data_IF_490047697842
#
_entry.id   IF_490047697842
#
_cell.length_a   1.000
_cell.length_b   1.000
_cell.length_c   1.000
_cell.angle_alpha   90.00
_cell.angle_beta   90.00
_cell.angle_gamma   90.00
#
_symmetry.space_group_name_H-M   'P 1'
#
loop_
_entity.id
_entity.type
_entity.pdbx_description
1 polymer ?
#
# COMPACT_ATOMS: atom_id res chain seq x y z
N UNK A 1 4.92 -19.78 -10.76
CA UNK A 1 4.91 -19.92 -9.32
C UNK A 1 3.78 -18.94 -8.46
N UNK A 2 3.22 -19.76 -7.52
CA UNK A 2 2.13 -19.00 -6.62
C UNK A 2 3.20 -18.12 -5.75
N UNK A 3 2.44 -16.79 -5.93
CA UNK A 3 2.70 -16.06 -5.29
C UNK A 3 1.79 -16.06 -3.73
N UNK A 4 2.62 -16.21 -2.48
CA UNK A 4 1.91 -16.08 -1.25
C UNK A 4 1.47 -14.75 -1.16
N UNK A 5 0.29 -14.40 -1.18
CA UNK A 5 -0.79 -13.14 -0.87
C UNK A 5 -0.25 -12.92 0.51
N UNK A 6 -0.58 -13.64 1.56
CA UNK A 6 -0.05 -13.25 2.77
C UNK A 6 1.19 -12.80 3.15
N UNK A 7 2.25 -13.07 2.33
CA UNK A 7 3.92 -12.57 2.74
C UNK A 7 3.79 -11.63 2.17
N UNK A 8 2.93 -11.03 0.67
CA UNK A 8 3.13 -9.93 0.38
C UNK A 8 2.36 -9.06 1.04
N UNK A 9 0.84 -9.21 1.64
CA UNK A 9 0.33 -8.18 2.31
C UNK A 9 1.55 -8.07 3.53
N UNK A 10 1.86 -8.85 3.83
CA UNK A 10 2.78 -8.77 5.54
C UNK A 10 4.16 -7.57 5.04
N UNK A 11 4.35 -7.66 4.01
CA UNK A 11 5.67 -7.27 3.42
C UNK A 11 5.47 -5.45 2.76
N UNK A 12 4.11 -5.83 2.44
CA UNK A 12 3.62 -4.30 1.82
C UNK A 12 3.67 -3.65 3.21
N UNK A 13 2.40 -4.25 4.17
CA UNK A 13 2.48 -3.36 5.77
C UNK A 13 3.49 -3.26 6.43
N UNK A 14 4.72 -3.94 6.38
CA UNK A 14 6.02 -3.95 7.05
C UNK A 14 6.90 -2.48 6.51
N UNK A 15 6.36 -2.41 5.51
CA UNK A 15 6.94 -1.15 4.41
C UNK A 15 6.36 -0.17 4.50
N UNK A 16 5.13 0.02 4.84
CA UNK A 16 4.49 1.16 5.14
C UNK A 16 4.53 1.60 6.43
N UNK A 17 4.99 0.66 7.48
CA UNK A 17 4.93 0.61 8.54
C UNK A 17 7.06 1.53 9.30
N UNK A 18 7.58 1.51 8.21
CA UNK A 18 8.87 1.55 8.45
C UNK A 18 8.91 2.99 7.85
N UNK A 19 8.37 3.42 6.08
CA UNK A 19 7.94 4.68 5.96
C UNK A 19 7.28 5.40 7.10
N UNK A 20 6.41 4.95 7.79
CA UNK A 20 5.73 5.68 8.95
C UNK A 20 6.87 5.95 10.36
N UNK A 21 7.34 5.59 10.37
CA UNK A 21 9.00 5.85 11.25
C UNK A 21 9.71 6.68 10.93
N UNK A 22 9.95 6.88 9.65
CA UNK A 22 11.36 7.82 9.15
C UNK A 22 9.74 9.08 8.96
N UNK A 23 9.29 9.26 8.69
CA UNK A 23 8.51 10.26 8.08
C UNK A 23 7.55 10.88 9.00
N UNK A 24 6.70 9.81 9.84
CA UNK A 24 5.67 10.80 11.41
C UNK A 24 5.96 10.28 12.65
N UNK A 25 7.22 10.10 12.63
CA UNK A 25 7.30 9.69 14.34
C UNK A 25 6.21 8.72 15.11
N UNK A 26 6.06 10.14 15.65
CA UNK A 26 4.47 9.83 16.92
C UNK A 26 3.34 8.78 16.47
N UNK A 27 3.20 9.21 14.98
CA UNK A 27 1.92 8.59 14.91
C UNK A 27 2.36 7.63 13.64
N UNK A 28 2.91 6.27 13.83
CA UNK A 28 3.46 5.19 13.44
C UNK A 28 2.19 4.54 13.93
N UNK A 29 1.66 4.05 15.00
CA UNK A 29 0.57 3.31 15.35
C UNK A 29 -0.74 3.67 14.19
N UNK A 30 -1.11 5.01 14.28
CA UNK A 30 -1.78 4.90 13.60
C UNK A 30 -1.83 4.77 12.01
N UNK A 31 -0.80 4.84 11.22
CA UNK A 31 -0.10 4.61 10.54
C UNK A 31 0.09 3.21 10.01
N UNK A 32 0.08 2.28 11.26
CA UNK A 32 0.35 0.68 10.94
C UNK A 32 -1.37 0.26 10.77
N UNK A 33 -2.61 1.52 11.90
CA UNK A 33 -3.78 1.10 11.92
C UNK A 33 -4.56 1.28 10.54
N UNK A 34 -4.44 2.19 9.90
CA UNK A 34 -4.71 3.41 8.53
C UNK A 34 -4.64 2.13 7.46
N UNK A 35 -2.80 1.42 7.32
CA UNK A 35 -2.61 0.84 6.49
C UNK A 35 -3.21 -0.82 6.69
N UNK A 36 -3.43 -1.46 7.93
CA UNK A 36 -3.76 -2.68 7.66
C UNK A 36 -5.17 -2.76 7.22
N UNK A 37 -6.02 -1.60 7.66
CA UNK A 37 -7.17 -0.93 7.27
C UNK A 37 -7.31 -1.27 6.02
N UNK A 38 -6.68 -0.44 4.78
CA UNK A 38 -6.19 -0.12 3.70
C UNK A 38 -6.13 -1.20 2.90
N UNK A 39 -4.89 -2.50 3.40
CA UNK A 39 -4.78 -3.33 2.82
C UNK A 39 -5.80 -4.88 2.86
N UNK A 40 -6.87 -4.71 3.80
CA UNK A 40 -7.84 -5.31 4.38
C UNK A 40 -9.12 -5.13 3.23
N UNK A 41 -9.20 -4.32 3.19
CA UNK A 41 -9.90 -3.38 1.53
C UNK A 41 -9.77 -4.11 0.53
N UNK A 42 -8.29 -4.06 0.16
CA UNK A 42 -7.65 -3.79 -1.11
C UNK A 42 -6.83 -5.76 -1.55
N UNK A 43 -7.16 -6.36 -0.86
CA UNK A 43 -6.46 -7.59 -0.50
C UNK A 43 -6.80 -8.07 -1.69
N UNK A 44 -7.85 -8.27 -2.25
CA UNK A 44 -9.11 -9.39 -3.13
C UNK A 44 -7.94 -8.89 -4.23
N UNK A 45 -8.26 -6.90 -4.52
CA UNK A 45 -7.57 -6.60 -5.94
C UNK A 45 -6.28 -6.65 -6.10
N UNK A 46 -5.78 -6.69 -5.41
CA UNK A 46 -4.07 -6.21 -5.02
C UNK A 46 -3.86 -8.50 -5.63
N UNK A 47 -4.40 -9.55 -5.26
CA UNK A 47 -4.15 -10.89 -5.35
C UNK A 47 -4.72 -10.96 -6.99
N UNK A 48 -5.52 -10.23 -6.85
CA UNK A 48 -5.97 -10.83 -8.87
C UNK A 48 -5.19 -9.95 -9.70
N UNK A 49 -5.15 -8.49 -9.35
CA UNK A 49 -3.40 -7.52 -10.46
C UNK A 49 -2.31 -8.15 -10.34
N UNK A 50 -1.94 -8.80 -9.28
CA UNK A 50 -0.36 -9.35 -8.99
C UNK A 50 -0.62 -10.24 -9.82
N UNK A 51 -1.68 -11.98 -9.86
CA UNK A 51 -1.25 -12.63 -10.62
C UNK A 51 -1.53 -11.96 -11.78
N UNK A 52 -2.52 -11.66 -12.59
CA UNK A 52 -2.43 -11.13 -13.61
C UNK A 52 -1.30 -10.31 -14.28
N UNK A 53 -0.04 -9.89 -13.78
CA UNK A 53 1.05 -9.14 -13.51
C UNK A 53 2.04 -10.56 -13.66
N UNK A 54 1.39 -11.02 -12.88
CA UNK A 54 2.78 -12.56 -13.45
C UNK A 54 2.67 -12.89 -14.23
N UNK A 55 1.15 -13.02 -14.98
CA UNK A 55 0.78 -14.02 -15.82
C UNK A 55 1.45 -13.33 -16.99
N UNK A 56 1.44 -11.47 -17.11
CA UNK A 56 1.91 -10.75 -18.22
C UNK A 56 0.92 -10.39 -18.75
N UNK A 57 -0.84 -10.49 -18.39
CA UNK A 57 -1.92 -9.91 -18.82
C UNK A 57 -2.19 -8.70 -18.17
N UNK A 58 -1.50 -8.01 -17.39
CA UNK A 58 -1.61 -6.24 -16.60
C UNK A 58 -0.36 -6.10 -17.09
N UNK A 59 -0.17 -5.31 -18.00
CA UNK A 59 1.53 -3.86 -17.91
C UNK A 59 1.80 -3.42 -16.67
N UNK A 60 2.80 -3.24 -16.52
CA UNK A 60 3.55 -2.55 -15.09
C UNK A 60 2.46 -1.64 -14.72
N UNK A 61 2.16 -0.35 -16.08
CA UNK A 61 1.80 0.46 -16.09
C UNK A 61 0.47 0.48 -15.84
N UNK A 62 -0.58 -0.33 -15.95
CA UNK A 62 -2.14 -0.35 -15.73
C UNK A 62 -2.25 -1.29 -14.20
N UNK A 63 -0.92 -1.63 -14.19
CA UNK A 63 -0.79 -1.81 -12.53
C UNK A 63 -0.84 -0.42 -11.79
N UNK A 64 -0.24 -0.19 -11.82
CA UNK A 64 0.12 1.68 -11.39
C UNK A 64 -1.11 1.95 -11.19
N UNK A 65 -1.40 2.36 -12.27
CA UNK A 65 -2.99 3.01 -12.69
C UNK A 65 -3.93 2.53 -11.67
N UNK A 66 -4.33 0.99 -11.76
CA UNK A 66 -5.15 0.65 -10.72
C UNK A 66 -4.92 0.77 -9.18
N UNK A 67 -3.52 0.89 -8.55
CA UNK A 67 -3.09 1.01 -7.34
C UNK A 67 -3.65 2.48 -7.28
N UNK A 68 -3.11 3.40 -8.20
CA UNK A 68 -3.60 4.76 -8.02
C UNK A 68 -4.77 5.11 -7.64
N UNK A 69 -5.16 4.54 -8.85
CA UNK A 69 -7.13 4.74 -8.54
C UNK A 69 -7.44 4.40 -7.15
N UNK A 70 -6.90 3.19 -6.26
CA UNK A 70 -7.54 3.01 -4.94
C UNK A 70 -7.37 3.44 -3.83
N UNK A 71 -6.40 5.08 -3.99
CA UNK A 71 -5.57 5.88 -3.45
C UNK A 71 -6.76 6.44 -2.41
N UNK A 72 -7.81 6.56 -2.79
CA UNK A 72 -8.76 7.62 -2.10
C UNK A 72 -9.56 6.60 -1.01
N UNK A 73 -9.06 4.96 -1.35
CA UNK A 73 -9.80 4.04 0.03
C UNK A 73 -9.04 4.11 0.82
N UNK A 74 -7.64 4.58 0.78
CA UNK A 74 -6.67 4.94 1.81
C UNK A 74 -7.30 5.84 3.12
N UNK A 75 -8.30 5.77 3.45
CA UNK A 75 -8.73 6.72 4.02
C UNK A 75 -8.30 7.73 5.44
N UNK A 76 -7.00 7.29 5.91
CA UNK A 76 -6.23 7.48 7.20
C UNK A 76 -7.05 8.04 7.82
N UNK A 77 -8.09 7.25 8.71
CA UNK A 77 -9.28 7.55 9.56
C UNK A 77 -8.04 7.84 10.94
N UNK A 78 -7.50 7.05 11.61
CA UNK A 78 -6.71 6.97 12.92
C UNK A 78 -5.18 8.21 12.65
N UNK A 79 -4.67 8.08 11.54
CA UNK A 79 -3.84 9.61 11.48
C UNK A 79 -4.94 10.67 11.55
N UNK A 80 -5.52 11.10 10.48
CA UNK A 80 -6.98 12.20 10.48
C UNK A 80 -7.03 12.76 12.06
N UNK A 81 -7.82 11.13 12.94
CA UNK A 81 -8.48 11.57 14.55
C UNK A 81 -6.96 12.29 15.04
N UNK A 82 -6.07 11.67 15.06
CA UNK A 82 -4.73 12.29 15.92
C UNK A 82 -3.95 13.84 15.75
N UNK A 83 -4.99 14.17 14.67
CA UNK A 83 -4.72 15.38 14.32
C UNK A 83 -3.43 15.99 13.05
N UNK A 84 -2.85 14.83 12.82
CA UNK A 84 -1.96 14.83 11.26
C UNK A 84 -2.76 16.00 10.23
N UNK A 85 -1.38 17.16 9.76
CA UNK A 85 -2.05 17.78 8.99
C UNK A 85 -2.45 16.55 7.71
N UNK A 86 -3.53 18.04 6.83
CA UNK A 86 -4.24 17.19 5.67
C UNK A 86 -2.78 17.44 4.52
N UNK A 87 -2.01 17.90 4.82
CA UNK A 87 -0.72 17.93 3.77
C UNK A 87 0.44 16.71 3.84
N UNK A 88 0.43 16.56 5.55
CA UNK A 88 0.96 15.30 5.84
C UNK A 88 0.54 14.15 4.90
N UNK A 89 -0.91 13.84 5.92
CA UNK A 89 -1.93 12.58 5.44
C UNK A 89 -1.59 12.64 3.71
N UNK A 90 -1.73 13.48 2.83
CA UNK A 90 -1.47 13.34 1.49
C UNK A 90 -0.05 13.33 0.99
N UNK A 91 0.62 13.65 1.84
CA UNK A 91 2.28 13.37 1.42
C UNK A 91 2.71 11.70 1.84
N UNK A 92 2.07 11.26 2.85
CA UNK A 92 2.26 9.95 3.63
C UNK A 92 1.68 8.68 2.23
N UNK A 93 0.33 9.06 2.06
CA UNK A 93 -0.88 8.15 1.03
C UNK A 93 0.09 8.24 -0.01
N UNK A 94 0.53 9.11 -0.58
CA UNK A 94 1.52 8.64 -2.15
C UNK A 94 2.53 8.36 -1.78
N UNK A 95 3.26 8.22 -0.63
CA UNK A 95 4.82 7.39 -0.66
C UNK A 95 4.03 6.14 -0.14
N UNK A 96 3.03 5.40 0.44
CA UNK A 96 2.41 4.94 0.80
C UNK A 96 1.63 3.52 -0.57
N UNK A 97 1.39 4.09 -1.66
CA UNK A 97 1.44 3.84 -2.91
C UNK A 97 2.66 3.24 -3.54
N UNK A 98 3.31 4.42 -3.82
CA UNK A 98 4.87 3.89 -3.98
C UNK A 98 5.17 2.19 -3.39
N UNK A 99 5.21 2.70 -2.20
CA UNK A 99 5.88 1.38 -1.31
C UNK A 99 4.75 0.45 -1.94
N UNK A 100 3.88 -0.12 -1.98
CA UNK A 100 3.15 -0.95 -2.16
C UNK A 100 3.53 -1.29 -3.74
N UNK A 101 3.59 -0.53 -4.92
CA UNK A 101 4.08 -0.92 -6.29
C UNK A 101 5.95 -1.50 -5.90
N UNK A 102 6.21 -0.86 -5.66
CA UNK A 102 7.68 -1.49 -5.61
C UNK A 102 7.76 -2.60 -4.76
N UNK A 103 7.11 -2.76 -4.00
CA UNK A 103 7.08 -4.35 -3.03
C UNK A 103 6.32 -5.38 -4.22
N UNK A 104 5.59 -4.89 -4.60
CA UNK A 104 4.94 -6.38 -5.80
C UNK A 104 5.63 -5.91 -7.02
N UNK A 105 6.37 -5.09 -7.56
CA UNK A 105 7.19 -5.53 -8.63
C UNK A 105 8.45 -6.32 -8.18
N UNK A 106 8.99 -5.83 -6.91
CA UNK A 106 9.69 -6.78 -6.60
C UNK A 106 9.78 -8.25 -6.49
N UNK A 107 8.94 -8.82 -6.08
CA UNK A 107 8.29 -9.95 -6.24
C UNK A 107 7.91 -10.47 -7.19
N UNK A 108 6.91 -9.89 -7.90
CA UNK A 108 6.93 -10.16 -9.40
C UNK A 108 8.10 -10.42 -10.28
N UNK A 109 9.10 -9.39 -10.29
CA UNK A 109 10.20 -9.39 -10.93
C UNK A 109 10.26 -8.30 -12.40
N UNK A 110 9.47 -7.40 -11.76
CA UNK A 110 9.52 -6.57 -12.77
C UNK A 110 9.75 -4.83 -12.54
#
# INVERSE_FOLDING_TARGET
MAINIGDLINSIQSNIINLAKDSLKDYVKQAGDDASSFLELTKQKLEKWTNMLLEGKLSKKDFEDLVLAQKDLMELKALKQAGLAQIKLDEFKNAAMGVLMDTVFKVVGV
#
